data_IF_498124448544
#
_entry.id   IF_498124448544
#
_cell.length_a   1.000
_cell.length_b   1.000
_cell.length_c   1.000
_cell.angle_alpha   90.00
_cell.angle_beta   90.00
_cell.angle_gamma   90.00
#
_symmetry.space_group_name_H-M   'P 1'
#
loop_
_entity.id
_entity.type
_entity.pdbx_description
1 polymer ?
#
# COMPACT_ATOMS: atom_id res chain seq x y z
N UNK A 1 11.38 -18.39 -5.61
CA UNK A 1 10.08 -17.67 -6.15
C UNK A 1 9.20 -18.75 -5.48
N UNK A 2 7.87 -18.20 -4.60
CA UNK A 2 6.86 -19.27 -4.01
C UNK A 2 5.88 -19.48 -5.12
N UNK A 3 5.28 -19.79 -5.55
CA UNK A 3 4.46 -19.64 -6.76
C UNK A 3 2.87 -19.63 -5.62
N UNK A 4 2.70 -18.91 -4.89
CA UNK A 4 1.70 -19.13 -4.21
C UNK A 4 0.55 -18.65 -5.14
N UNK A 5 -0.54 -19.34 -5.21
CA UNK A 5 -1.80 -19.09 -6.23
C UNK A 5 -2.94 -18.77 -5.77
N UNK A 6 -3.25 -19.17 -4.73
CA UNK A 6 -4.34 -18.57 -3.48
C UNK A 6 -4.32 -18.44 -2.16
N UNK A 7 -4.99 -18.40 -1.34
CA UNK A 7 -5.49 -18.05 -0.14
C UNK A 7 -6.65 -18.19 0.01
N UNK A 8 -6.55 -18.97 1.86
CA UNK A 8 -8.63 -19.45 2.47
C UNK A 8 -9.38 -17.75 1.96
N UNK A 9 -10.41 -17.38 1.93
CA UNK A 9 -11.32 -16.23 2.08
C UNK A 9 -12.29 -16.58 2.41
N UNK A 10 -13.00 -15.39 3.01
CA UNK A 10 -14.58 -15.85 3.03
C UNK A 10 -15.77 -16.40 2.37
N UNK A 11 -15.39 -16.37 1.44
CA UNK A 11 -16.74 -16.85 0.29
C UNK A 11 -15.89 -17.71 -0.54
N UNK A 12 -14.88 -17.88 -0.46
CA UNK A 12 -13.83 -18.81 -0.95
C UNK A 12 -12.49 -18.44 -1.76
N UNK A 13 -11.72 -19.52 -2.04
CA UNK A 13 -10.27 -19.34 -2.70
C UNK A 13 -10.10 -17.77 -2.95
N UNK A 14 -8.83 -17.11 -2.74
CA UNK A 14 -8.99 -15.69 -3.09
C UNK A 14 -7.34 -15.72 -3.78
N UNK A 15 -7.42 -15.31 -5.37
CA UNK A 15 -5.96 -15.40 -5.95
C UNK A 15 -4.98 -14.44 -5.45
N UNK A 16 -4.00 -15.05 -5.45
CA UNK A 16 -2.66 -14.22 -4.83
C UNK A 16 -1.33 -14.97 -5.11
N UNK A 17 -0.88 -13.71 -4.70
CA UNK A 17 0.92 -13.70 -5.02
C UNK A 17 1.71 -13.35 -4.11
N UNK A 18 3.01 -14.30 -3.60
CA UNK A 18 3.66 -13.86 -2.50
C UNK A 18 5.19 -13.37 -2.99
N UNK A 19 5.28 -12.53 -2.78
CA UNK A 19 7.18 -11.67 -3.31
C UNK A 19 7.71 -11.70 -1.61
N UNK A 20 9.03 -12.23 -2.21
CA UNK A 20 9.80 -12.72 -1.13
C UNK A 20 10.94 -12.57 -1.14
N UNK A 21 11.57 -12.03 -0.31
CA UNK A 21 13.26 -11.13 -0.29
C UNK A 21 14.11 -11.76 -0.59
N UNK A 22 15.28 -11.32 -1.08
CA UNK A 22 16.19 -12.44 -0.67
C UNK A 22 16.74 -12.52 0.83
N UNK A 23 16.86 -14.06 1.45
CA UNK A 23 16.82 -14.39 2.70
C UNK A 23 15.47 -13.73 3.58
N UNK A 24 15.41 -13.67 4.61
CA UNK A 24 14.99 -14.60 6.15
C UNK A 24 13.93 -12.77 5.69
N UNK A 25 12.54 -12.92 5.42
CA UNK A 25 11.85 -11.19 5.98
C UNK A 25 11.61 -10.77 7.11
N UNK A 26 12.14 -9.57 7.22
CA UNK A 26 11.95 -8.49 8.37
C UNK A 26 10.38 -8.34 8.38
N UNK A 27 9.78 -7.77 8.30
CA UNK A 27 7.71 -7.88 7.92
C UNK A 27 7.21 -8.40 6.77
N UNK A 28 6.18 -8.73 6.66
CA UNK A 28 5.31 -8.49 5.62
C UNK A 28 3.90 -8.23 5.54
N UNK A 29 4.14 -7.25 4.10
CA UNK A 29 3.09 -6.12 3.55
C UNK A 29 2.37 -7.05 2.72
N UNK A 30 0.82 -7.12 3.28
CA UNK A 30 -0.31 -7.24 2.91
C UNK A 30 -0.45 -5.74 1.96
N UNK A 31 -1.16 -5.97 0.25
CA UNK A 31 -0.99 -5.08 -0.19
C UNK A 31 -2.61 -5.76 -1.08
N UNK A 32 -3.57 -4.57 -0.95
CA UNK A 32 -5.18 -4.36 -1.46
C UNK A 32 -4.40 -3.54 -2.89
N UNK A 33 -5.23 -3.97 -3.97
CA UNK A 33 -5.39 -3.83 -5.38
C UNK A 33 -6.73 -2.56 -5.36
N UNK A 34 -6.45 -1.58 -6.61
CA UNK A 34 -7.68 -0.83 -6.97
C UNK A 34 -9.03 -1.56 -7.44
N UNK A 35 -9.80 -0.74 -7.07
CA UNK A 35 -11.26 -0.80 -7.53
C UNK A 35 -11.58 -2.07 -8.10
N UNK A 36 -12.04 -3.09 -8.33
CA UNK A 36 -12.06 -4.58 -8.79
C UNK A 36 -13.32 -4.32 -9.99
N UNK A 37 -13.91 -3.41 -10.09
CA UNK A 37 -15.44 -2.67 -10.84
C UNK A 37 -14.78 -2.08 -12.18
N UNK A 38 -13.27 -1.27 -12.00
CA UNK A 38 -12.55 -0.33 -12.68
C UNK A 38 -11.16 -1.39 -13.26
N UNK A 39 -10.85 -2.44 -13.21
CA UNK A 39 -9.85 -3.31 -13.65
C UNK A 39 -8.89 -3.30 -12.78
N UNK A 40 -8.96 -3.08 -11.36
CA UNK A 40 -8.10 -3.24 -10.27
C UNK A 40 -7.88 -4.68 -10.14
N UNK A 41 -6.76 -5.25 -10.28
CA UNK A 41 -6.57 -6.31 -9.79
C UNK A 41 -5.09 -6.65 -9.45
N UNK A 42 -4.17 -7.80 -8.38
CA UNK A 42 -3.15 -8.47 -7.77
C UNK A 42 -2.25 -7.60 -8.88
N UNK A 43 -2.40 -7.21 -10.20
CA UNK A 43 -1.82 -7.55 -11.18
C UNK A 43 -1.30 -5.59 -11.74
N UNK A 44 -2.08 -4.68 -10.99
CA UNK A 44 -2.28 -3.44 -11.11
C UNK A 44 -0.74 -2.62 -10.71
N UNK A 45 0.23 -2.44 -12.16
CA UNK A 45 1.45 -1.97 -12.14
C UNK A 45 1.82 -1.64 -11.23
N UNK A 46 1.16 -0.33 -10.21
CA UNK A 46 1.77 0.33 -9.40
C UNK A 46 1.26 -0.45 -8.06
N UNK A 47 0.55 -1.59 -7.99
CA UNK A 47 0.68 -2.96 -7.47
C UNK A 47 1.82 -3.84 -7.10
N UNK A 48 1.99 -4.06 -8.40
CA UNK A 48 3.35 -5.05 -8.90
C UNK A 48 4.46 -4.23 -8.53
N UNK A 49 4.72 -2.82 -8.76
CA UNK A 49 5.90 -2.04 -8.31
C UNK A 49 5.82 -1.85 -6.65
N UNK A 50 5.29 -2.23 -5.54
CA UNK A 50 4.84 -1.54 -4.66
C UNK A 50 5.54 -3.16 -4.07
N UNK A 51 4.86 -4.31 -4.33
CA UNK A 51 5.42 -5.78 -4.06
C UNK A 51 6.97 -5.83 -4.51
N UNK A 52 7.39 -5.06 -5.15
CA UNK A 52 8.98 -5.23 -5.93
C UNK A 52 9.65 -4.57 -4.65
N UNK A 53 9.06 -3.73 -4.55
CA UNK A 53 9.86 -2.76 -3.69
C UNK A 53 9.78 -3.07 -2.03
N UNK A 54 8.74 -3.14 -1.64
CA UNK A 54 8.94 -4.00 -0.53
C UNK A 54 10.22 -5.98 -0.16
N UNK A 55 10.09 -6.00 -1.68
CA UNK A 55 10.79 -7.36 -1.53
C UNK A 55 12.43 -6.51 -1.39
N UNK A 56 12.66 -5.51 -2.46
CA UNK A 56 14.23 -5.39 -2.25
C UNK A 56 14.69 -5.00 -0.86
N UNK A 57 13.52 -3.87 -0.04
CA UNK A 57 13.81 -3.82 1.27
C UNK A 57 14.14 -4.90 2.64
N UNK A 58 13.94 -6.07 1.68
CA UNK A 58 13.54 -7.25 2.55
C UNK A 58 12.50 -7.46 3.71
N UNK A 59 11.25 -7.10 3.10
CA UNK A 59 10.03 -7.48 3.24
C UNK A 59 9.43 -8.22 2.37
N UNK A 60 8.67 -9.49 2.96
CA UNK A 60 7.72 -10.36 2.07
C UNK A 60 6.20 -9.49 1.99
N UNK A 61 5.73 -9.60 0.45
CA UNK A 61 4.89 -8.99 -0.04
C UNK A 61 3.82 -9.39 -0.34
N UNK A 62 2.30 -10.19 0.08
CA UNK A 62 1.15 -10.54 -0.05
C UNK A 62 0.44 -9.81 -0.96
N UNK A 63 0.03 -9.95 -2.04
CA UNK A 63 -1.06 -9.20 -3.59
C UNK A 63 -1.70 -10.32 -3.01
N UNK A 64 -3.06 -9.89 -3.44
CA UNK A 64 -3.99 -10.57 -3.02
C UNK A 64 -5.16 -10.13 -4.18
N UNK A 65 -5.94 -10.73 -5.21
CA UNK A 65 -7.24 -10.43 -5.76
C UNK A 65 -8.40 -10.31 -4.84
N UNK A 66 -9.26 -9.85 -4.40
CA UNK A 66 -10.78 -9.72 -3.88
C UNK A 66 -11.85 -10.17 -4.43
N UNK A 67 -12.78 -10.44 -3.70
CA UNK A 67 -13.83 -11.32 -4.06
C UNK A 67 -13.95 -10.78 -5.41
N UNK A 68 -14.68 -11.08 -6.65
CA UNK A 68 -15.02 -10.72 -8.11
C UNK A 68 -14.14 -10.10 -8.57
N UNK A 69 -12.74 -10.45 -8.26
CA UNK A 69 -11.75 -9.96 -8.99
C UNK A 69 -10.53 -10.87 -9.47
N UNK A 70 -10.10 -11.08 -10.76
CA UNK A 70 -9.51 -12.65 -11.24
C UNK A 70 -10.07 -13.69 -11.64
N UNK A 71 -9.41 -14.43 -10.90
CA UNK A 71 -9.91 -15.75 -10.07
C UNK A 71 -10.54 -16.07 -8.60
N UNK A 72 -10.49 -15.15 -8.46
CA UNK A 72 -11.03 -15.22 -6.72
C UNK A 72 -12.43 -14.94 -6.94
N UNK A 73 -12.95 -15.71 -5.86
CA UNK A 73 -14.20 -16.40 -5.63
C UNK A 73 -15.40 -15.04 -5.15
N UNK A 74 -16.66 -15.27 -5.54
CA UNK A 74 -17.30 -14.00 -4.84
C UNK A 74 -17.73 -13.48 -6.27
N UNK A 75 -18.50 -11.98 -5.19
CA UNK A 75 -18.59 -10.81 -5.96
C UNK A 75 -18.40 -9.76 -5.48
N UNK A 76 -18.13 -9.20 -5.84
CA UNK A 76 -17.76 -7.22 -5.29
C UNK A 76 -18.78 -6.97 -4.38
N UNK A 77 -19.12 -6.87 -3.41
CA UNK A 77 -19.98 -6.14 -2.20
C UNK A 77 -19.46 -4.56 -1.47
N UNK A 78 -19.32 -3.69 -2.44
CA UNK A 78 -19.75 -2.34 -1.85
C UNK A 78 -18.15 -2.22 -0.85
N UNK A 79 -16.91 -2.88 -1.07
CA UNK A 79 -15.76 -2.71 0.35
C UNK A 79 -16.39 -3.59 1.62
N UNK A 80 -17.41 -4.01 1.95
CA UNK A 80 -17.77 -4.50 3.06
C UNK A 80 -17.03 -6.04 2.85
N UNK A 81 -17.80 -6.58 2.18
CA UNK A 81 -16.72 -8.16 1.55
C UNK A 81 -15.10 -8.17 1.85
N UNK A 82 -14.90 -6.91 0.69
CA UNK A 82 -13.11 -6.42 0.58
C UNK A 82 -12.77 -6.50 1.70
N UNK A 83 -13.14 -5.81 2.82
CA UNK A 83 -12.56 -5.82 4.58
C UNK A 83 -12.35 -7.32 4.72
N UNK A 84 -13.51 -7.89 4.98
CA UNK A 84 -13.85 -9.51 5.20
C UNK A 84 -12.49 -10.38 4.24
N UNK A 85 -12.14 -10.54 2.98
CA UNK A 85 -11.09 -10.34 2.21
C UNK A 85 -9.80 -10.08 2.22
N UNK A 86 -9.60 -9.02 3.12
CA UNK A 86 -8.53 -8.16 3.85
C UNK A 86 -8.08 -8.68 4.95
N UNK A 87 -9.16 -8.80 5.86
CA UNK A 87 -8.81 -9.97 7.05
C UNK A 87 -8.17 -11.05 6.77
N UNK A 88 -8.62 -12.13 6.05
CA UNK A 88 -8.49 -13.42 5.76
C UNK A 88 -6.82 -13.01 5.27
N UNK A 89 -7.15 -12.41 4.33
CA UNK A 89 -5.26 -11.84 3.87
C UNK A 89 -4.48 -11.82 4.65
N UNK A 90 -4.42 -10.63 5.90
CA UNK A 90 -4.07 -10.50 7.16
C UNK A 90 -3.60 -12.04 8.18
N UNK A 91 -4.94 -12.70 7.83
CA UNK A 91 -4.49 -14.18 9.04
C UNK A 91 -3.89 -14.98 7.97
N UNK A 92 -3.99 -14.98 7.04
CA UNK A 92 -2.62 -16.03 6.22
C UNK A 92 -1.54 -15.51 6.24
N UNK A 93 -1.31 -14.17 6.32
CA UNK A 93 0.06 -13.24 6.48
C UNK A 93 0.72 -13.62 7.58
N UNK A 94 -0.25 -13.72 8.96
CA UNK A 94 0.32 -14.22 10.00
C UNK A 94 0.69 -15.79 10.44
N UNK A 95 -0.21 -16.60 10.15
CA UNK A 95 -0.19 -17.72 9.74
C UNK A 95 1.41 -18.09 9.48
N UNK A 96 1.36 -17.70 8.11
CA UNK A 96 2.87 -17.76 7.25
C UNK A 96 3.88 -17.22 7.79
N UNK A 97 4.17 -16.08 8.68
CA UNK A 97 4.95 -16.04 8.68
C UNK A 97 4.76 -15.04 10.01
N UNK A 98 5.28 -15.89 11.27
CA UNK A 98 4.51 -15.96 13.15
C UNK A 98 5.83 -15.16 13.54
N UNK A 99 5.17 -14.25 14.41
CA UNK A 99 5.87 -13.17 14.69
C UNK A 99 6.71 -11.99 14.17
N UNK A 100 6.09 -12.01 12.79
CA UNK A 100 6.66 -11.07 11.92
C UNK A 100 5.84 -10.14 12.49
N UNK A 101 6.26 -8.16 12.29
CA UNK A 101 5.37 -6.81 11.99
C UNK A 101 4.89 -7.35 10.46
N UNK A 102 3.38 -7.17 10.52
CA UNK A 102 2.30 -6.90 9.12
C UNK A 102 1.93 -5.59 8.87
N UNK A 103 2.52 -4.88 7.68
CA UNK A 103 1.94 -3.50 7.28
C UNK A 103 1.17 -3.98 6.22
N UNK A 104 -0.48 -2.99 6.42
CA UNK A 104 -0.93 -3.11 5.90
C UNK A 104 -1.20 -1.67 4.45
N UNK A 105 -1.05 -2.46 3.07
CA UNK A 105 -1.11 -1.81 2.66
C UNK A 105 -2.25 -1.48 1.22
N UNK A 106 -2.11 -0.55 0.45
CA UNK A 106 -3.02 -0.76 -0.83
C UNK A 106 -3.26 0.06 -2.01
N UNK A 107 -3.90 0.14 -2.68
CA UNK A 107 -4.38 1.58 -3.96
C UNK A 107 -5.46 2.02 -4.08
N UNK A 108 -5.89 3.06 -4.04
CA UNK A 108 -6.98 3.48 -4.39
C UNK A 108 -8.25 3.01 -3.51
N UNK A 109 -9.03 2.35 -3.86
CA UNK A 109 -10.18 1.57 -3.23
C UNK A 109 -9.59 0.68 -1.78
N UNK A 110 -8.35 -0.06 -2.49
CA UNK A 110 -7.57 -0.61 -2.19
C UNK A 110 -6.71 -0.22 -0.63
N UNK A 111 -6.58 1.14 -1.13
CA UNK A 111 -5.87 1.84 -0.08
C UNK A 111 -7.44 2.05 1.23
N UNK A 112 -8.19 2.58 0.73
CA UNK A 112 -9.52 2.61 1.69
C UNK A 112 -9.59 1.34 2.73
N UNK A 113 -10.09 0.41 2.10
CA UNK A 113 -10.08 -0.92 2.28
C UNK A 113 -8.73 -1.61 3.56
N UNK A 114 -7.31 -1.43 2.72
CA UNK A 114 -6.08 -1.55 3.92
C UNK A 114 -6.28 -1.23 5.28
N UNK A 115 -6.56 0.40 4.88
CA UNK A 115 -6.33 0.72 6.18
C UNK A 115 -7.59 1.49 7.29
N UNK A 116 -8.85 0.83 6.51
CA UNK A 116 -9.84 0.70 7.51
C UNK A 116 -9.36 -0.52 8.35
N UNK A 117 -8.90 -1.75 7.78
CA UNK A 117 -9.38 -2.85 8.50
C UNK A 117 -7.57 -2.80 9.63
N UNK A 118 -6.51 -2.13 8.73
CA UNK A 118 -5.05 -2.18 9.59
C UNK A 118 -5.16 -1.17 10.36
N UNK A 119 -6.08 -0.03 10.79
CA UNK A 119 -5.58 0.91 11.83
C UNK A 119 -6.65 -0.03 13.17
N UNK A 120 -7.37 -0.81 12.45
CA UNK A 120 -8.01 -1.29 14.06
C UNK A 120 -7.65 -2.77 14.27
N UNK A 121 -6.57 -3.24 13.24
CA UNK A 121 -5.81 -5.11 13.82
C UNK A 121 -4.50 -4.11 14.30
N UNK A 122 -4.91 -4.95 15.95
CA UNK A 122 -3.94 -4.86 16.45
C UNK A 122 -2.23 -5.19 16.26
N UNK A 123 -2.03 -6.36 15.23
CA UNK A 123 -0.99 -7.33 14.42
C UNK A 123 -0.45 -6.01 13.64
N UNK A 124 -0.88 -5.20 12.84
CA UNK A 124 -0.55 -4.65 11.78
C UNK A 124 0.24 -3.28 12.47
N UNK A 125 1.37 -3.07 12.08
CA UNK A 125 2.20 -2.15 12.90
C UNK A 125 2.55 -0.84 12.12
N UNK A 126 2.00 -0.62 10.82
CA UNK A 126 2.48 0.12 9.86
C UNK A 126 1.31 0.58 8.97
N UNK A 127 0.76 1.67 8.08
CA UNK A 127 -0.04 1.80 7.36
C UNK A 127 0.67 2.50 6.09
N UNK A 128 0.27 2.22 4.81
CA UNK A 128 0.51 2.54 3.78
C UNK A 128 -0.74 2.92 2.85
N UNK A 129 -0.81 3.87 2.21
CA UNK A 129 -1.65 4.65 1.21
C UNK A 129 -1.54 5.32 0.07
N UNK A 130 -1.52 4.04 -1.08
CA UNK A 130 -1.02 4.29 -2.60
C UNK A 130 -2.52 5.69 -3.20
N UNK A 131 -2.55 6.45 -3.60
CA UNK A 131 -3.01 7.21 -4.48
C UNK A 131 -4.67 7.16 -3.61
N UNK A 132 -4.97 7.48 -1.95
CA UNK A 132 -5.65 7.12 -1.32
C UNK A 132 -7.07 8.02 -2.41
N UNK A 133 -8.21 7.52 -1.96
CA UNK A 133 -9.22 7.86 -2.98
C UNK A 133 -10.33 8.61 -2.29
N UNK A 134 -9.84 9.59 -1.70
CA UNK A 134 -10.45 10.38 -0.28
C UNK A 134 -11.78 11.29 -0.77
N UNK A 135 -11.92 11.82 -1.72
CA UNK A 135 -13.42 11.91 -2.89
C UNK A 135 -14.78 11.47 -2.45
N UNK A 136 -14.14 9.72 -2.49
CA UNK A 136 -15.00 8.78 -2.60
C UNK A 136 -15.26 7.82 -1.27
N UNK A 137 -14.60 8.10 -0.17
CA UNK A 137 -14.16 7.08 0.81
C UNK A 137 -13.90 7.45 2.30
N UNK A 138 -14.86 7.07 2.95
CA UNK A 138 -14.07 7.96 4.51
C UNK A 138 -12.70 7.35 4.68
N UNK A 139 -12.31 8.22 5.33
CA UNK A 139 -10.19 7.41 5.60
C UNK A 139 -10.94 8.15 7.32
N UNK A 140 -11.64 8.27 8.14
CA UNK A 140 -11.56 8.10 10.05
C UNK A 140 -10.84 7.02 10.20
N UNK A 141 -10.73 6.27 10.00
CA UNK A 141 -9.54 5.57 10.93
C UNK A 141 -8.14 5.56 10.53
N UNK A 142 -7.61 6.26 10.01
CA UNK A 142 -6.58 6.91 9.62
C UNK A 142 -6.12 8.50 10.39
N UNK A 143 -7.48 9.34 10.80
CA UNK A 143 -7.33 10.52 11.39
C UNK A 143 -7.26 9.68 12.80
N UNK A 144 -7.44 8.75 13.15
CA UNK A 144 -7.18 8.67 14.61
C UNK A 144 -6.19 7.49 14.94
N UNK A 145 -5.29 6.94 14.06
CA UNK A 145 -4.70 5.88 14.08
C UNK A 145 -3.48 6.59 14.33
N UNK A 146 -2.66 5.86 15.33
CA UNK A 146 -1.10 6.51 15.96
C UNK A 146 -0.22 5.38 15.08
N UNK A 147 -0.89 4.69 14.32
CA UNK A 147 0.57 3.71 13.80
C UNK A 147 1.12 4.69 12.39
N UNK A 148 2.34 4.36 12.54
CA UNK A 148 3.10 5.36 11.56
C UNK A 148 2.65 4.72 10.13
N UNK A 149 2.09 5.69 9.58
CA UNK A 149 1.30 6.06 8.30
C UNK A 149 1.75 6.42 7.20
N UNK A 150 2.03 6.19 5.82
CA UNK A 150 2.96 6.64 4.84
C UNK A 150 1.84 7.01 3.92
N UNK A 151 1.86 8.21 3.12
CA UNK A 151 0.71 8.11 1.87
C UNK A 151 1.92 8.74 0.63
N UNK A 152 1.34 8.07 -0.36
CA UNK A 152 1.78 7.96 -1.74
C UNK A 152 0.87 8.56 -2.74
N UNK A 153 0.97 10.03 -3.66
CA UNK A 153 -0.06 10.52 -4.33
C UNK A 153 0.89 11.18 -5.58
N UNK A 154 -0.50 11.10 -6.47
CA UNK A 154 -0.24 11.46 -7.88
C UNK A 154 -0.44 13.12 -7.77
N UNK A 155 0.10 14.21 -8.41
CA UNK A 155 0.17 15.26 -8.41
C UNK A 155 -1.13 15.78 -9.02
N UNK A 156 -1.22 15.14 -10.47
CA UNK A 156 -2.31 15.44 -11.38
C UNK A 156 -2.94 14.17 -11.28
N UNK A 157 -3.69 13.95 -9.91
CA UNK A 157 -4.40 12.91 -9.95
C UNK A 157 -6.13 13.45 -10.21
N UNK A 158 -6.56 12.96 -11.12
CA UNK A 158 -8.32 13.55 -11.54
C UNK A 158 -9.16 12.68 -10.59
N UNK A 159 -8.95 11.78 -10.37
CA UNK A 159 -9.57 10.87 -8.99
C UNK A 159 -9.69 10.82 -7.86
N UNK A 160 -8.52 11.83 -6.96
CA UNK A 160 -8.53 11.99 -5.84
C UNK A 160 -7.75 13.30 -5.66
N UNK A 161 -8.08 14.54 -5.85
CA UNK A 161 -7.35 15.43 -5.74
C UNK A 161 -6.09 15.74 -4.48
N UNK A 162 -4.97 16.17 -4.84
CA UNK A 162 -3.77 16.45 -3.89
C UNK A 162 -3.98 17.36 -3.22
N UNK A 163 -5.36 18.20 -3.12
CA UNK A 163 -5.83 19.21 -2.25
C UNK A 163 -6.25 17.93 -1.19
N UNK A 164 -7.34 17.63 -1.19
CA UNK A 164 -8.00 16.59 -0.37
C UNK A 164 -7.46 15.36 0.45
N UNK A 165 -6.08 14.91 -0.13
CA UNK A 165 -5.03 14.06 0.38
C UNK A 165 -4.43 14.89 1.24
N UNK A 166 -3.78 16.16 1.07
CA UNK A 166 -3.16 17.39 1.80
C UNK A 166 -3.61 17.77 2.84
N UNK A 167 -5.35 17.50 3.00
CA UNK A 167 -6.36 17.52 4.41
C UNK A 167 -6.71 16.52 4.80
N UNK A 168 -6.42 15.64 4.44
CA UNK A 168 -6.55 14.29 5.29
C UNK A 168 -5.26 14.31 5.74
N UNK A 169 -3.88 14.51 4.99
CA UNK A 169 -2.77 14.11 5.88
C UNK A 169 -2.67 15.18 7.09
N UNK A 170 -3.20 16.32 6.73
CA UNK A 170 -3.23 17.02 7.63
C UNK A 170 -3.40 16.87 9.00
N UNK A 171 -5.04 15.87 9.31
CA UNK A 171 -5.47 15.58 9.95
C UNK A 171 -4.87 14.31 10.81
N UNK A 172 -4.48 13.87 10.34
CA UNK A 172 -4.16 12.29 11.03
C UNK A 172 -2.99 12.77 11.72
N UNK A 173 -2.41 11.96 12.86
CA UNK A 173 -1.51 11.36 14.35
C UNK A 173 -0.15 11.13 13.32
N UNK A 174 0.45 11.78 14.29
CA UNK A 174 2.26 11.60 13.68
C UNK A 174 2.60 10.17 14.19
N UNK A 175 3.37 9.09 14.14
CA UNK A 175 4.30 9.24 13.12
C UNK A 175 3.57 9.51 11.38
N UNK A 176 3.77 10.34 10.99
CA UNK A 176 3.20 10.10 8.99
C UNK A 176 4.37 11.03 8.12
N UNK A 177 3.98 10.14 7.11
CA UNK A 177 4.90 11.07 5.94
C UNK A 177 3.70 11.14 4.57
N UNK A 178 4.17 12.13 3.21
CA UNK A 178 3.34 11.96 2.07
C UNK A 178 4.35 12.67 1.36
N UNK A 179 4.69 11.48 -0.11
CA UNK A 179 5.11 11.69 -1.05
C UNK A 179 4.23 11.95 -2.06
N UNK A 180 4.57 13.05 -2.75
CA UNK A 180 3.91 13.65 -3.93
C UNK A 180 4.38 13.39 -5.02
N UNK A 181 4.13 12.17 -6.01
CA UNK A 181 5.18 12.18 -7.48
C UNK A 181 4.28 13.25 -8.71
N UNK A 182 5.33 14.16 -9.39
CA UNK A 182 4.85 15.31 -10.17
C UNK A 182 4.59 14.70 -11.42
N UNK A 183 3.42 15.58 -11.65
CA UNK A 183 2.79 14.89 -12.55
C UNK A 183 2.21 13.91 -12.99
N UNK A 184 1.95 12.80 -11.92
CA UNK A 184 1.68 11.46 -12.06
C UNK A 184 0.16 11.65 -11.76
N UNK A 185 -0.46 10.73 -12.89
CA UNK A 185 -1.94 10.36 -12.58
C UNK A 185 -2.37 9.73 -11.41
N UNK A 186 -3.92 9.24 -11.44
CA UNK A 186 -4.18 8.20 -10.08
C UNK A 186 -3.86 7.01 -10.18
N UNK A 187 -3.04 6.54 -11.46
CA UNK A 187 -3.01 4.97 -11.48
C UNK A 187 -1.64 5.07 -11.85
N UNK A 188 -0.40 6.58 -12.45
CA UNK A 188 0.94 6.50 -11.73
C UNK A 188 1.24 5.87 -13.57
N UNK A 189 0.41 6.49 -14.66
CA UNK A 189 0.56 5.85 -15.77
C UNK A 189 1.98 6.48 -16.24
N UNK A 190 2.83 5.31 -16.79
CA UNK A 190 3.83 5.72 -17.65
C UNK A 190 5.32 6.19 -15.90
N UNK A 191 4.86 5.76 -14.73
CA UNK A 191 5.06 6.48 -13.47
C UNK A 191 5.18 5.25 -12.23
N UNK A 192 4.80 4.18 -12.98
CA UNK A 192 4.86 3.15 -11.49
C UNK A 192 5.57 3.00 -11.05
N UNK A 193 7.01 2.90 -11.47
CA UNK A 193 8.33 2.73 -10.92
C UNK A 193 8.73 3.39 -9.81
N UNK A 194 8.34 4.83 -9.79
CA UNK A 194 8.43 5.96 -8.43
C UNK A 194 7.76 5.79 -7.54
N UNK A 195 6.41 5.08 -7.75
CA UNK A 195 6.00 4.46 -6.59
C UNK A 195 6.86 3.29 -5.54
N UNK A 196 7.00 2.83 -6.38
CA UNK A 196 8.91 1.59 -5.77
C UNK A 196 9.68 2.58 -5.17
N UNK A 197 10.32 3.29 -5.70
CA UNK A 197 10.87 4.48 -5.26
C UNK A 197 10.64 4.95 -3.70
N UNK A 198 9.05 5.58 -4.18
CA UNK A 198 9.15 5.89 -2.79
C UNK A 198 8.64 5.18 -1.74
N UNK A 199 8.45 3.92 -2.01
CA UNK A 199 8.62 2.89 -0.55
C UNK A 199 9.92 2.30 -0.31
N UNK A 200 10.58 2.46 -1.52
CA UNK A 200 12.20 1.98 -0.74
C UNK A 200 12.92 3.18 -0.19
N UNK A 201 12.67 4.94 -0.17
CA UNK A 201 12.92 5.76 0.59
C UNK A 201 12.75 5.34 2.00
N UNK A 202 10.90 5.90 1.92
CA UNK A 202 10.16 5.64 3.14
C UNK A 202 10.64 4.71 4.24
N UNK A 203 10.94 3.03 3.50
CA UNK A 203 10.41 2.21 4.46
C UNK A 203 11.96 1.31 4.42
N UNK A 204 13.43 1.79 3.52
CA UNK A 204 13.91 1.09 3.20
C UNK A 204 14.89 1.21 4.99
N UNK A 205 14.73 1.80 5.39
CA UNK A 205 15.51 2.24 7.14
C UNK A 205 14.45 2.31 7.97
N UNK A 206 13.06 1.99 7.48
CA UNK A 206 12.36 1.68 9.01
C UNK A 206 12.84 0.63 9.65
N UNK A 207 12.70 1.42 11.46
CA UNK A 207 12.83 0.74 12.14
C UNK A 207 11.40 -0.46 12.52
N UNK A 208 11.82 -1.36 12.23
CA UNK A 208 10.24 -2.41 12.73
C UNK A 208 9.83 -2.71 13.78
N UNK A 209 10.94 -2.12 14.73
CA UNK A 209 10.81 -2.81 16.44
C UNK A 209 10.25 -1.61 17.17
N UNK A 210 9.58 -0.62 16.36
CA UNK A 210 9.05 0.62 17.17
C UNK A 210 9.74 1.73 17.90
N UNK A 211 11.07 1.42 17.48
CA UNK A 211 12.42 2.28 18.89
C UNK A 211 12.53 3.90 17.22
N UNK A 212 11.71 4.54 17.28
CA UNK A 212 12.37 5.72 16.42
C UNK A 212 13.74 6.19 16.68
N UNK A 213 14.50 5.82 15.96
CA UNK A 213 15.58 6.27 15.84
C UNK A 213 15.70 7.92 15.58
N UNK A 214 15.39 8.97 16.48
CA UNK A 214 15.61 10.63 16.12
C UNK A 214 16.32 10.85 15.21
N UNK A 215 15.26 10.76 14.04
CA UNK A 215 15.62 12.01 12.90
C UNK A 215 15.38 13.30 13.07
N UNK A 216 15.16 13.66 13.43
CA UNK A 216 14.99 15.40 14.17
C UNK A 216 15.26 16.26 12.73
N UNK A 217 14.33 15.85 11.67
CA UNK A 217 14.54 16.68 9.95
C UNK A 217 13.60 16.35 9.59
N UNK A 218 12.46 17.74 9.65
CA UNK A 218 11.26 18.30 8.79
C UNK A 218 10.31 17.81 8.49
N UNK A 219 9.15 18.26 9.24
CA UNK A 219 7.79 17.94 9.12
C UNK A 219 7.64 18.24 7.05
N UNK A 220 8.02 18.52 6.47
CA UNK A 220 7.50 18.64 4.75
C UNK A 220 7.40 17.38 3.83
N UNK A 221 6.10 17.78 3.14
CA UNK A 221 6.05 16.67 2.41
C UNK A 221 7.14 16.90 1.04
N UNK A 222 7.38 15.47 0.04
CA UNK A 222 8.61 15.23 -0.42
C UNK A 222 7.91 15.01 -2.02
N UNK A 223 8.40 15.91 -2.99
CA UNK A 223 7.99 16.26 -4.29
C UNK A 223 8.95 15.40 -4.84
N UNK A 224 8.92 14.52 -5.82
CA UNK A 224 9.25 13.78 -6.40
C UNK A 224 9.39 13.62 -8.15
N UNK A 225 10.15 14.42 -8.88
CA UNK A 225 9.84 14.39 -9.98
C UNK A 225 10.90 13.47 -10.74
N UNK A 226 10.83 13.14 -12.29
CA UNK A 226 11.88 12.73 -12.87
C UNK A 226 13.08 13.63 -13.52
N UNK A 227 14.22 13.07 -12.96
CA UNK A 227 15.11 13.85 -13.05
C UNK A 227 15.61 13.78 -14.77
N UNK A 228 15.37 14.71 -15.47
CA UNK A 228 16.06 15.36 -16.32
C UNK A 228 17.42 14.48 -16.82
N UNK A 229 17.71 13.44 -17.59
CA UNK A 229 18.96 13.28 -18.17
C UNK A 229 19.13 14.26 -19.04
N UNK A 230 20.16 15.43 -19.00
CA UNK A 230 20.26 16.42 -19.87
C UNK A 230 21.77 15.49 -20.42
N UNK A 231 21.47 14.77 -21.07
CA UNK A 231 22.47 14.73 -21.89
C UNK A 231 23.02 15.40 -23.43
N UNK A 232 23.68 16.34 -23.20
CA UNK A 232 23.98 17.32 -24.05
C UNK A 232 24.54 16.34 -25.39
N UNK A 233 24.54 16.30 -26.37
CA UNK A 233 25.13 15.91 -27.43
C UNK A 233 26.01 17.31 -27.78
N UNK A 234 27.29 16.77 -28.62
CA UNK A 234 28.34 18.11 -28.98
C UNK A 234 28.01 18.82 -30.34
#
# INVERSE_FOLDING_TARGET
>A
MDTLRDIPGPVGALEARLDLPDGSPRAVAVIAHPHPQYGGTLQTRAVYEAARAFSHIGVAALRFNSRGAGVSRGAFDDGRGEQDDYRAALDYAAGRFPGLPIWAAGMSFGAWVATAVGAADPRVTLLLAIAPAVDHYDYAGLRISTKPTFVIHGEADEVASIRQVRRLYGDMIEPKELIVIAGADHVFDGQASLVGEAIEDLLGDFDVTGEHGGHEDNKEERVRGRHGSDRGAP
#
